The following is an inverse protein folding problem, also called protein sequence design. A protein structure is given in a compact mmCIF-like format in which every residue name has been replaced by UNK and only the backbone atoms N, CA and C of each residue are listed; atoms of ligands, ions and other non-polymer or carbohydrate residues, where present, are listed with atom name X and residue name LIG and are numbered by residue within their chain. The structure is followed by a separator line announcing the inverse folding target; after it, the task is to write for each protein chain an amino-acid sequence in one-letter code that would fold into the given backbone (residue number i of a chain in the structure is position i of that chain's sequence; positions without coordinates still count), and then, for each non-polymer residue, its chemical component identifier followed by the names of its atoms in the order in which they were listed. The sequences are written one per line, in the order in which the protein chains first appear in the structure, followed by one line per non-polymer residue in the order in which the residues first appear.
data_IF_629242528980
#
_entry.id   IF_629242528980
#
_cell.length_a   1.000
_cell.length_b   1.000
_cell.length_c   1.000
_cell.angle_alpha   90.00
_cell.angle_beta   90.00
_cell.angle_gamma   90.00
#
_symmetry.space_group_name_H-M   'P 1'
#
loop_
_entity.id
_entity.type
_entity.pdbx_description
1 polymer ?
#
# COMPACT_ATOMS: atom_id res chain seq x y z
N UNK A 1 -9.34 5.27 10.07
CA UNK A 1 -10.09 5.64 11.50
C UNK A 1 -8.99 6.79 11.96
N UNK A 2 -8.67 8.05 11.69
CA UNK A 2 -8.09 8.66 12.32
C UNK A 2 -8.60 9.39 13.31
N UNK A 3 -9.00 8.95 14.36
CA UNK A 3 -10.28 9.44 15.53
C UNK A 3 -9.67 11.03 16.22
N UNK A 4 -9.72 12.05 15.17
CA UNK A 4 -8.96 13.56 15.56
C UNK A 4 -7.49 13.79 15.39
N UNK A 5 -6.97 12.71 15.43
CA UNK A 5 -5.26 12.80 14.82
C UNK A 5 -5.04 14.43 14.74
N UNK A 6 -4.15 14.96 15.17
CA UNK A 6 -2.71 16.27 14.35
C UNK A 6 -3.17 16.06 13.26
N UNK A 7 -3.05 16.20 12.51
CA UNK A 7 -2.80 15.97 10.77
C UNK A 7 -1.63 17.69 10.39
N UNK A 8 -0.19 17.54 9.92
CA UNK A 8 0.90 18.36 9.59
C UNK A 8 0.63 17.97 8.03
N UNK A 9 0.65 18.86 7.26
CA UNK A 9 1.15 19.19 6.13
C UNK A 9 2.10 19.52 5.51
N UNK A 10 3.06 19.06 4.85
CA UNK A 10 4.51 19.53 4.43
C UNK A 10 4.69 19.91 2.90
N UNK A 11 4.92 21.23 2.55
CA UNK A 11 5.31 21.24 1.62
C UNK A 11 6.93 21.47 1.24
N UNK A 12 6.70 20.20 0.61
CA UNK A 12 8.68 19.89 0.14
C UNK A 12 8.52 21.21 -1.23
N UNK A 13 10.11 21.45 -1.49
CA UNK A 13 10.87 22.00 -2.69
C UNK A 13 10.35 23.58 -2.55
N UNK A 14 10.65 24.06 -0.93
CA UNK A 14 10.24 25.37 -0.70
C UNK A 14 11.61 26.13 -1.66
N UNK A 15 12.74 25.71 -1.89
CA UNK A 15 13.60 26.25 -3.01
C UNK A 15 12.96 26.76 -4.11
N UNK A 16 12.11 26.39 -4.96
CA UNK A 16 11.12 26.49 -6.18
C UNK A 16 9.47 27.53 -5.81
N UNK A 17 9.44 27.49 -4.52
CA UNK A 17 8.03 28.55 -4.29
C UNK A 17 8.88 29.27 -3.17
N UNK A 18 9.65 29.83 -3.29
CA UNK A 18 10.47 30.75 -2.50
C UNK A 18 9.93 32.45 -1.65
N UNK A 19 8.77 32.63 -2.81
CA UNK A 19 7.79 33.83 -2.31
C UNK A 19 6.84 33.62 -1.32
N UNK A 20 6.99 34.68 -0.69
CA UNK A 20 5.76 34.58 0.45
C UNK A 20 4.52 34.87 -0.07
N UNK A 21 4.08 35.19 -1.28
CA UNK A 21 2.97 35.33 -1.64
C UNK A 21 2.43 34.42 -2.71
N UNK A 22 3.30 33.37 -3.01
CA UNK A 22 3.41 31.92 -3.60
C UNK A 22 2.86 30.73 -2.17
N UNK A 23 3.29 31.38 -1.64
CA UNK A 23 3.03 30.29 -0.58
C UNK A 23 2.03 30.47 0.04
N UNK A 24 1.88 31.82 0.48
CA UNK A 24 -0.06 32.12 0.69
C UNK A 24 -0.95 31.80 0.29
N UNK A 25 -0.94 32.05 -1.53
CA UNK A 25 -1.56 31.59 -2.66
C UNK A 25 -1.68 29.68 -2.33
N UNK A 26 -0.71 29.12 -2.03
CA UNK A 26 -1.03 27.82 -1.88
C UNK A 26 -1.48 27.04 -0.76
N UNK A 27 -1.49 28.45 0.10
CA UNK A 27 -2.14 27.97 1.91
C UNK A 27 -3.48 28.76 1.63
N UNK A 28 -3.92 29.68 0.85
CA UNK A 28 -5.37 29.91 0.79
C UNK A 28 -6.38 28.83 -0.48
N UNK A 29 -5.35 28.12 -1.60
CA UNK A 29 -6.12 26.98 -2.22
C UNK A 29 -6.34 25.99 -1.23
N UNK A 30 -5.39 25.35 -0.48
CA UNK A 30 -5.51 24.08 0.26
C UNK A 30 -7.01 24.57 1.28
N UNK A 31 -6.65 25.94 1.82
CA UNK A 31 -7.68 26.09 2.56
C UNK A 31 -9.37 25.88 1.87
N UNK A 32 -9.20 26.32 0.52
CA UNK A 32 -10.56 26.59 -0.31
C UNK A 32 -10.92 25.37 0.10
N UNK A 33 -9.99 24.27 -1.09
CA UNK A 33 -10.57 23.02 -1.20
C UNK A 33 -11.04 21.97 0.06
N UNK A 34 -10.35 22.48 1.21
CA UNK A 34 -10.30 21.18 2.27
C UNK A 34 -11.02 21.76 3.21
N UNK A 35 -11.35 23.05 3.39
CA UNK A 35 -12.09 23.36 4.68
C UNK A 35 -13.29 22.80 4.95
N UNK A 36 -14.17 22.02 4.26
CA UNK A 36 -15.01 21.38 4.13
C UNK A 36 -15.12 20.08 4.63
N UNK A 37 -13.80 19.32 5.03
CA UNK A 37 -13.40 17.98 4.89
C UNK A 37 -13.32 18.16 7.04
N UNK A 38 -14.18 16.42 7.60
CA UNK A 38 -14.26 16.86 8.74
C UNK A 38 -12.41 16.70 9.42
N UNK A 39 -11.77 16.22 8.38
CA UNK A 39 -10.14 15.72 8.66
C UNK A 39 -9.45 17.13 8.82
N UNK A 40 -9.80 18.09 7.79
CA UNK A 40 -9.25 19.73 7.71
C UNK A 40 -9.07 19.92 9.42
N UNK A 41 -10.36 19.78 10.19
CA UNK A 41 -10.45 20.99 11.36
C UNK A 41 -8.98 20.45 12.72
N UNK A 42 -8.71 19.16 12.01
CA UNK A 42 -7.07 18.65 12.57
C UNK A 42 -5.49 19.17 12.41
N UNK A 43 -6.13 19.58 10.76
CA UNK A 43 -4.72 20.39 10.20
C UNK A 43 -4.41 21.63 10.91
N UNK A 44 -2.87 21.06 11.70
CA UNK A 44 -2.01 22.02 12.25
C UNK A 44 -1.26 23.66 11.22
N UNK A 45 -1.69 23.93 11.69
CA UNK A 45 -0.95 25.75 11.15
C UNK A 45 0.41 25.99 11.05
N UNK A 46 0.81 26.26 10.59
CA UNK A 46 2.48 26.97 10.64
C UNK A 46 2.58 28.59 11.02
N UNK A 47 2.90 29.15 11.92
CA UNK A 47 3.02 30.14 12.27
C UNK A 47 4.46 30.66 12.37
N UNK A 48 4.56 32.07 11.18
CA UNK A 48 5.65 32.73 10.91
C UNK A 48 6.20 34.25 11.65
N UNK A 49 6.93 34.90 11.85
CA UNK A 49 6.79 36.46 12.42
C UNK A 49 6.97 36.75 10.78
N UNK A 50 6.01 37.49 10.26
CA UNK A 50 6.67 38.21 8.87
C UNK A 50 7.74 38.98 8.66
N UNK A 51 8.88 38.63 7.87
CA UNK A 51 9.81 38.75 7.15
C UNK A 51 9.95 40.62 7.40
N UNK A 52 8.92 40.75 6.55
CA UNK A 52 8.53 42.35 6.18
C UNK A 52 8.09 43.40 7.61
N UNK A 53 8.12 42.50 8.62
CA UNK A 53 7.52 43.42 9.84
C UNK A 53 6.27 43.54 10.34
N UNK A 54 5.06 42.89 9.18
CA UNK A 54 3.56 43.29 9.57
C UNK A 54 3.02 42.78 10.24
N UNK A 55 3.97 41.65 10.96
CA UNK A 55 2.65 40.85 11.87
C UNK A 55 2.94 39.33 12.04
N UNK A 56 2.14 38.40 12.21
CA UNK A 56 2.34 37.06 12.18
C UNK A 56 1.64 36.15 10.90
N UNK A 57 2.29 35.69 9.69
CA UNK A 57 1.76 34.97 8.92
C UNK A 57 1.25 33.47 9.38
N UNK A 58 0.21 33.06 8.82
CA UNK A 58 -0.13 31.96 9.23
C UNK A 58 -0.34 30.91 7.95
N UNK A 59 0.53 29.64 7.78
CA UNK A 59 0.20 28.85 6.34
C UNK A 59 -0.71 27.47 6.94
N UNK A 60 -1.56 26.71 6.61
CA UNK A 60 -1.66 25.44 6.45
C UNK A 60 -0.73 24.18 6.13
N UNK A 61 -0.12 24.80 5.71
CA UNK A 61 1.12 24.08 5.62
C UNK A 61 3.12 24.38 6.00
N UNK A 62 3.01 23.36 6.62
CA UNK A 62 5.20 23.64 6.56
C UNK A 62 6.02 23.91 5.34
N UNK A 63 6.11 24.91 4.95
CA UNK A 63 7.55 24.96 3.61
C UNK A 63 8.83 24.59 3.86
N UNK A 64 8.86 22.90 3.52
CA UNK A 64 10.57 22.46 3.69
C UNK A 64 11.30 22.69 2.88
N UNK A 65 12.72 22.79 2.80
CA UNK A 65 13.43 22.37 2.24
C UNK A 65 14.56 21.59 2.47
N UNK A 66 14.23 20.05 1.94
CA UNK A 66 14.85 18.75 2.45
C UNK A 66 16.22 18.45 2.08
N UNK A 67 16.98 19.46 1.51
CA UNK A 67 17.93 19.77 1.31
C UNK A 67 18.67 20.17 2.15
N UNK A 68 18.46 20.89 3.48
CA UNK A 68 18.92 21.58 4.56
C UNK A 68 18.63 20.58 5.86
N UNK A 69 17.63 19.41 5.51
CA UNK A 69 17.50 19.06 6.99
C UNK A 69 17.23 19.96 8.27
N UNK A 70 18.01 19.51 9.31
CA UNK A 70 17.85 20.67 10.27
C UNK A 70 18.54 22.11 10.40
N UNK A 71 18.88 22.46 9.11
CA UNK A 71 19.51 23.60 8.80
C UNK A 71 18.02 24.32 8.77
N UNK A 72 16.95 24.14 8.06
CA UNK A 72 15.61 24.62 7.82
C UNK A 72 15.36 25.11 9.46
N UNK A 73 15.37 26.20 9.74
CA UNK A 73 13.98 26.58 10.35
C UNK A 73 12.83 26.32 10.26
N UNK A 74 12.26 25.99 9.33
CA UNK A 74 10.76 25.50 9.19
C UNK A 74 10.93 24.08 10.12
N UNK A 75 11.96 23.11 10.14
CA UNK A 75 11.46 21.88 9.58
C UNK A 75 11.97 21.85 11.26
N UNK A 76 12.59 22.45 12.04
CA UNK A 76 12.81 22.39 13.33
C UNK A 76 11.40 22.93 14.18
N UNK A 77 10.78 23.94 13.71
CA UNK A 77 9.39 24.29 13.77
C UNK A 77 8.43 23.46 13.82
N UNK A 78 8.75 22.37 12.52
CA UNK A 78 7.58 21.40 12.26
C UNK A 78 7.70 20.38 13.36
N UNK A 79 9.43 19.70 13.66
CA UNK A 79 9.30 19.13 14.84
C UNK A 79 9.10 19.38 15.86
N UNK A 80 9.48 20.67 16.64
CA UNK A 80 8.62 20.98 17.91
C UNK A 80 7.21 20.82 17.93
N UNK A 81 6.34 21.40 16.62
CA UNK A 81 4.97 21.40 16.98
C UNK A 81 4.93 20.14 16.88
N UNK A 82 5.23 18.80 16.19
CA UNK A 82 4.85 17.29 16.27
C UNK A 82 5.08 16.65 17.67
N UNK A 83 5.96 17.39 18.48
CA UNK A 83 6.45 17.17 19.70
C UNK A 83 5.23 17.43 20.61
N UNK A 84 5.03 18.51 20.68
CA UNK A 84 3.70 19.20 21.19
C UNK A 84 2.66 18.44 21.12
N UNK A 85 2.07 18.28 19.70
CA UNK A 85 0.77 17.81 19.25
C UNK A 85 0.97 16.37 20.31
N UNK A 86 1.77 15.27 20.45
CA UNK A 86 2.41 14.15 20.71
C UNK A 86 2.62 14.16 22.38
N UNK A 87 2.93 15.01 22.89
CA UNK A 87 2.53 15.17 24.27
C UNK A 87 1.28 15.61 24.86
N UNK A 88 0.42 16.29 24.13
CA UNK A 88 -1.13 16.57 24.13
C UNK A 88 -2.00 15.34 24.52
N UNK A 89 -1.55 14.02 23.65
CA UNK A 89 -2.38 13.18 23.25
C UNK A 89 -2.64 12.01 24.40
N UNK A 90 -3.87 11.67 24.86
CA UNK A 90 -4.06 10.72 25.80
C UNK A 90 -3.53 9.95 25.77
N UNK A 91 -2.94 8.90 24.29
CA UNK A 91 -3.01 7.53 24.88
C UNK A 91 -1.38 7.55 24.77
N UNK A 92 -0.62 8.21 24.59
CA UNK A 92 0.78 8.98 25.51
C UNK A 92 1.67 8.61 26.90
N UNK A 93 0.14 9.05 27.54
CA UNK A 93 -0.09 9.27 29.26
C UNK A 93 0.01 7.82 29.59
N UNK A 94 -0.11 6.81 28.94
CA UNK A 94 -0.73 5.42 29.01
C UNK A 94 0.48 4.45 29.53
N UNK A 95 0.42 4.19 31.00
CA UNK A 95 1.36 3.38 31.77
C UNK A 95 1.23 1.90 30.82
N UNK A 96 2.51 1.78 30.74
CA UNK A 96 2.72 0.27 29.94
C UNK A 96 3.94 -0.13 31.27
N UNK A 97 4.13 -1.82 31.28
CA UNK A 97 4.88 -2.39 31.75
C UNK A 97 6.57 -1.92 31.62
N UNK A 98 7.51 -1.83 32.61
CA UNK A 98 8.58 -1.68 32.13
C UNK A 98 9.54 -2.62 31.60
N UNK A 99 9.03 -4.26 31.63
CA UNK A 99 9.65 -4.83 31.13
C UNK A 99 9.50 -5.02 29.78
N UNK A 100 8.27 -4.32 28.97
CA UNK A 100 7.71 -4.19 27.92
C UNK A 100 8.75 -3.20 26.97
N UNK A 101 9.89 -2.17 27.74
CA UNK A 101 10.50 -1.31 27.25
C UNK A 101 11.87 -1.93 27.18
N UNK A 102 12.69 -3.11 28.52
CA UNK A 102 13.48 -3.78 28.22
C UNK A 102 13.76 -4.96 27.01
N UNK A 103 12.14 -5.61 26.65
CA UNK A 103 12.05 -6.17 25.76
C UNK A 103 12.09 -5.08 24.15
N UNK A 104 11.97 -4.52 24.14
CA UNK A 104 11.83 -3.37 23.10
C UNK A 104 13.13 -2.92 22.85
N UNK A 105 14.00 -2.82 23.82
CA UNK A 105 15.08 -2.34 23.58
C UNK A 105 16.57 -3.25 23.20
N UNK A 106 15.99 -4.44 23.53
CA UNK A 106 16.41 -5.82 23.27
C UNK A 106 16.53 -5.97 21.99
N UNK A 107 15.18 -5.76 21.51
CA UNK A 107 14.74 -6.09 19.54
C UNK A 107 14.82 -4.92 19.12
N UNK A 108 15.25 -3.71 19.52
CA UNK A 108 16.07 -2.81 18.74
C UNK A 108 17.67 -3.01 18.90
N UNK A 109 18.16 -3.47 19.48
CA UNK A 109 19.58 -3.52 19.57
C UNK A 109 20.15 -5.20 19.02
N UNK A 110 18.94 -6.52 18.45
CA UNK A 110 19.50 -7.45 17.73
C UNK A 110 20.14 -7.24 16.12
N UNK A 111 19.18 -6.13 15.68
CA UNK A 111 19.97 -5.40 14.14
C UNK A 111 19.12 -6.22 13.05
N UNK A 112 18.21 -7.36 13.71
CA UNK A 112 17.51 -8.23 12.46
C UNK A 112 16.42 -6.81 12.57
N UNK A 113 15.94 -7.47 10.72
CA UNK A 113 14.81 -6.61 10.44
C UNK A 113 13.32 -7.05 10.77
N UNK A 114 13.38 -8.76 11.15
CA UNK A 114 12.27 -9.34 11.48
C UNK A 114 12.89 -10.66 12.71
N UNK A 115 11.82 -11.42 13.76
CA UNK A 115 12.30 -12.24 14.26
C UNK A 115 10.93 -13.17 14.44
N UNK A 116 11.33 -14.27 14.64
CA UNK A 116 9.83 -15.43 15.10
C UNK A 116 9.67 -14.97 16.28
N UNK A 117 7.99 -15.12 16.40
CA UNK A 117 7.32 -15.42 17.67
C UNK A 117 7.85 -15.71 18.55
N UNK A 118 8.73 -17.21 18.44
CA UNK A 118 9.39 -18.31 19.17
C UNK A 118 10.68 -17.61 20.32
N UNK A 119 11.21 -16.55 19.12
CA UNK A 119 12.64 -16.02 19.52
C UNK A 119 12.65 -14.95 20.39
N UNK A 120 11.24 -14.31 20.33
CA UNK A 120 10.49 -13.06 21.04
C UNK A 120 10.13 -13.28 22.30
N UNK A 121 9.06 -14.22 22.47
CA UNK A 121 8.93 -15.22 23.54
C UNK A 121 9.94 -15.69 24.47
N UNK A 122 11.06 -16.34 23.83
CA UNK A 122 12.12 -16.21 24.54
C UNK A 122 12.80 -15.01 25.06
N UNK A 123 13.12 -13.97 24.64
CA UNK A 123 13.49 -12.72 24.99
C UNK A 123 13.07 -12.12 25.97
N UNK A 124 11.28 -12.35 25.81
CA UNK A 124 10.30 -11.59 26.71
C UNK A 124 9.93 -12.18 27.97
N UNK A 125 10.49 -13.32 28.28
CA UNK A 125 10.25 -14.99 29.50
C UNK A 125 11.60 -14.32 30.28
N UNK A 126 12.77 -13.87 29.54
CA UNK A 126 14.07 -13.37 30.15
C UNK A 126 14.39 -12.07 30.58
N UNK A 127 13.43 -11.37 30.33
CA UNK A 127 12.62 -9.34 30.82
C UNK A 127 12.08 -10.27 31.76
N UNK A 128 11.53 -11.33 32.22
CA UNK A 128 10.33 -11.33 33.34
C UNK A 128 9.06 -11.29 33.04
N UNK A 129 8.64 -11.18 31.77
CA UNK A 129 7.17 -11.26 31.38
C UNK A 129 6.40 -12.68 31.38
N UNK A 130 5.25 -12.75 32.22
CA UNK A 130 4.64 -13.91 32.61
C UNK A 130 5.21 -13.96 34.02
N UNK A 131 5.79 -13.57 35.21
CA UNK A 131 6.54 -13.86 36.48
C UNK A 131 5.46 -13.23 37.20
N UNK A 132 4.97 -11.96 36.88
CA UNK A 132 3.70 -11.78 38.17
C UNK A 132 2.96 -12.53 38.10
N UNK A 133 2.38 -13.42 37.42
CA UNK A 133 1.06 -14.11 38.20
C UNK A 133 -0.12 -13.56 38.04
N UNK A 134 -0.13 -12.71 37.36
CA UNK A 134 -1.64 -11.65 36.86
C UNK A 134 -1.80 -11.90 35.00
N UNK A 135 -1.35 -13.00 34.69
CA UNK A 135 -1.30 -13.40 33.35
C UNK A 135 -0.40 -13.67 32.63
N UNK A 136 -0.59 -15.30 32.01
CA UNK A 136 0.60 -15.96 31.88
C UNK A 136 1.57 -15.18 30.27
N UNK A 137 2.57 -15.82 30.28
CA UNK A 137 3.69 -15.06 28.95
C UNK A 137 2.79 -14.79 27.72
N UNK A 138 2.32 -15.72 27.33
CA UNK A 138 1.70 -16.14 26.09
C UNK A 138 0.57 -14.21 25.62
N UNK A 139 -0.36 -14.09 26.48
CA UNK A 139 -1.18 -13.39 26.80
C UNK A 139 -0.62 -12.11 26.92
N UNK A 140 0.33 -11.82 28.14
CA UNK A 140 1.37 -10.76 27.89
C UNK A 140 2.02 -10.29 26.47
N UNK A 141 2.67 -11.07 26.45
CA UNK A 141 3.26 -10.90 24.74
C UNK A 141 2.27 -10.83 23.76
N UNK A 142 0.90 -11.13 23.67
CA UNK A 142 0.21 -10.83 22.73
C UNK A 142 -0.40 -9.34 23.04
N UNK A 143 -0.24 -8.96 24.19
CA UNK A 143 -0.49 -7.48 24.64
C UNK A 143 0.01 -6.46 24.20
N UNK A 144 1.58 -6.47 24.74
CA UNK A 144 3.08 -6.23 24.36
C UNK A 144 2.70 -5.79 22.74
N UNK A 145 2.54 -6.95 21.65
CA UNK A 145 2.84 -6.92 20.38
C UNK A 145 1.60 -5.71 19.74
N UNK A 146 0.31 -6.45 20.46
CA UNK A 146 -0.68 -5.31 19.83
C UNK A 146 -0.83 -3.82 20.56
N UNK A 147 -0.07 -3.55 21.44
CA UNK A 147 0.25 -1.95 21.86
C UNK A 147 1.34 -1.70 21.18
N UNK A 148 2.76 -1.92 20.89
CA UNK A 148 3.78 -1.65 20.22
C UNK A 148 3.43 -1.46 18.24
N UNK A 149 2.55 -2.65 17.98
CA UNK A 149 1.67 -2.46 16.49
C UNK A 149 1.07 -1.28 16.43
N UNK A 150 0.13 -1.26 17.46
CA UNK A 150 -0.63 -0.03 17.98
C UNK A 150 -0.06 1.42 17.50
N UNK A 151 0.90 1.44 18.03
CA UNK A 151 2.31 3.04 18.16
C UNK A 151 2.84 2.65 16.77
N UNK A 152 2.87 1.73 15.87
CA UNK A 152 3.67 1.46 14.85
C UNK A 152 5.33 1.50 15.07
N UNK A 153 5.40 0.89 16.00
CA UNK A 153 6.62 0.79 16.35
C UNK A 153 7.32 -0.74 15.89
N UNK A 154 6.34 -1.71 15.28
CA UNK A 154 6.49 -2.63 14.89
C UNK A 154 5.45 -3.17 14.20
N UNK A 155 5.80 -4.02 13.40
CA UNK A 155 4.51 -4.70 12.37
C UNK A 155 4.10 -6.14 12.95
N UNK A 156 2.92 -6.75 13.79
CA UNK A 156 2.84 -7.47 13.73
C UNK A 156 1.21 -7.85 13.15
N UNK A 157 0.71 -9.14 12.63
CA UNK A 157 -0.34 -9.07 12.31
C UNK A 157 -0.47 -10.76 12.82
N UNK A 158 -2.01 -11.02 13.44
CA UNK A 158 -2.39 -12.31 14.11
C UNK A 158 -3.16 -13.06 13.16
N UNK A 159 -3.16 -12.99 12.00
CA UNK A 159 -3.37 -13.70 11.07
C UNK A 159 -2.31 -15.24 10.65
N UNK A 160 -2.79 -16.18 10.62
CA UNK A 160 -2.51 -17.68 11.03
C UNK A 160 -1.26 -17.57 10.29
N UNK A 161 -1.09 -16.82 9.05
CA UNK A 161 0.00 -17.32 7.95
C UNK A 161 1.49 -16.40 8.33
N UNK A 162 0.99 -15.02 9.23
CA UNK A 162 2.01 -14.24 9.79
C UNK A 162 2.48 -13.89 11.02
N UNK A 163 1.35 -14.80 12.16
CA UNK A 163 1.58 -14.94 13.16
C UNK A 163 2.75 -15.01 13.83
N UNK A 164 3.68 -15.74 12.87
CA UNK A 164 4.76 -16.31 13.12
C UNK A 164 5.96 -15.48 13.10
N UNK A 165 5.82 -14.14 12.88
CA UNK A 165 6.44 -13.29 12.11
C UNK A 165 6.16 -11.91 12.93
N UNK A 166 7.32 -11.36 13.80
CA UNK A 166 7.36 -9.74 14.20
C UNK A 166 8.34 -9.20 13.14
N UNK A 167 7.64 -8.14 12.78
CA UNK A 167 8.53 -7.05 11.59
C UNK A 167 9.24 -6.27 12.78
N UNK A 168 10.27 -5.86 13.10
CA UNK A 168 10.99 -4.83 13.87
C UNK A 168 11.36 -3.42 12.57
N UNK A 169 12.12 -3.76 11.40
CA UNK A 169 12.40 -2.73 10.65
C UNK A 169 11.67 -2.66 9.45
N UNK A 170 10.03 -2.72 9.08
CA UNK A 170 9.85 -2.49 8.10
C UNK A 170 10.06 -2.06 6.61
N UNK A 171 11.36 -1.12 6.67
CA UNK A 171 11.65 -0.76 5.52
C UNK A 171 12.75 -2.40 5.03
N UNK A 172 14.09 -2.37 6.16
CA UNK A 172 14.57 -3.74 5.76
C UNK A 172 13.93 -4.84 5.47
N UNK A 173 12.57 -4.75 6.00
CA UNK A 173 12.13 -5.85 5.64
C UNK A 173 10.90 -5.96 4.71
N UNK A 174 10.19 -5.16 4.10
CA UNK A 174 9.06 -4.82 2.98
C UNK A 174 9.64 -3.78 2.09
N UNK A 175 10.66 -2.94 2.17
CA UNK A 175 10.76 -1.84 1.43
C UNK A 175 11.68 -2.59 0.29
N UNK A 176 13.01 -2.74 1.05
CA UNK A 176 14.14 -2.94 0.30
C UNK A 176 13.41 -4.01 -0.53
N UNK A 177 13.00 -5.33 -0.01
CA UNK A 177 13.21 -6.59 -0.75
C UNK A 177 12.12 -6.09 -2.55
N UNK A 178 10.86 -5.52 -1.34
CA UNK A 178 9.93 -5.41 -3.14
C UNK A 178 10.32 -3.89 -3.87
N UNK A 179 11.35 -2.96 -3.37
CA UNK A 179 11.45 -2.05 -4.09
C UNK A 179 12.33 -2.61 -5.63
N UNK A 180 12.96 -4.02 -5.28
CA UNK A 180 13.83 -4.79 -6.12
C UNK A 180 13.02 -5.66 -7.20
N UNK A 181 11.53 -5.79 -7.44
CA UNK A 181 10.87 -6.13 -8.12
C UNK A 181 9.71 -5.20 -8.55
N UNK A 182 9.27 -3.82 -7.92
CA UNK A 182 8.40 -2.73 -8.15
C UNK A 182 9.35 -1.60 -8.80
N UNK A 183 10.58 -1.02 -8.83
CA UNK A 183 11.44 -0.06 -9.31
C UNK A 183 11.33 0.27 -10.88
N UNK A 184 11.48 1.48 -11.35
CA UNK A 184 12.11 1.62 -12.54
C UNK A 184 13.46 1.28 -12.69
N UNK A 185 13.67 -0.18 -13.69
CA UNK A 185 15.02 -1.03 -13.80
C UNK A 185 15.81 -0.03 -14.45
N UNK A 186 15.04 1.07 -15.24
CA UNK A 186 16.22 2.41 -15.98
C UNK A 186 16.99 2.70 -15.26
N UNK A 187 16.48 3.50 -14.50
CA UNK A 187 16.85 4.37 -12.77
C UNK A 187 17.51 3.45 -12.24
N UNK A 188 17.40 2.43 -11.23
CA UNK A 188 17.58 1.64 -10.40
C UNK A 188 18.19 0.66 -11.32
N UNK A 189 20.00 0.20 -10.64
CA UNK A 189 20.41 -0.75 -10.95
C UNK A 189 21.43 -1.32 -10.00
N UNK A 190 20.61 -2.14 -9.02
CA UNK A 190 21.31 -2.81 -8.03
C UNK A 190 21.62 -3.77 -8.00
N UNK A 191 22.98 -3.95 -7.14
CA UNK A 191 23.99 -5.35 -7.56
C UNK A 191 22.83 -6.55 -8.00
N UNK A 192 22.09 -6.83 -6.97
CA UNK A 192 20.72 -7.88 -6.85
C UNK A 192 20.71 -8.27 -8.27
N UNK A 193 19.74 -6.97 -9.20
CA UNK A 193 19.61 -7.29 -10.54
C UNK A 193 20.51 -7.65 -11.25
N UNK A 194 21.67 -7.36 -11.27
CA UNK A 194 22.89 -7.45 -12.41
C UNK A 194 23.20 -9.04 -11.86
N UNK A 195 23.43 -9.65 -10.67
CA UNK A 195 23.25 -10.74 -10.23
C UNK A 195 22.41 -11.78 -11.26
N UNK A 196 20.89 -11.45 -10.63
CA UNK A 196 20.00 -12.10 -10.98
C UNK A 196 19.71 -12.24 -12.35
N UNK A 197 20.24 -11.29 -13.30
CA UNK A 197 19.66 -11.63 -14.83
C UNK A 197 20.79 -11.68 -15.32
N UNK A 198 21.89 -12.08 -14.49
CA UNK A 198 23.18 -13.07 -15.25
C UNK A 198 23.28 -14.84 -15.31
N UNK A 199 22.20 -14.60 -13.92
CA UNK A 199 22.12 -16.02 -13.69
C UNK A 199 20.65 -16.81 -14.04
N UNK A 200 19.27 -15.68 -14.53
CA UNK A 200 18.73 -15.81 -15.18
C UNK A 200 18.01 -15.23 -16.09
N UNK A 201 19.07 -14.55 -17.56
CA UNK A 201 19.09 -13.68 -18.21
C UNK A 201 17.85 -14.10 -19.46
N UNK A 202 16.98 -15.52 -19.52
CA UNK A 202 15.97 -15.41 -19.90
C UNK A 202 14.66 -15.23 -19.16
N UNK A 203 14.85 -15.19 -17.82
CA UNK A 203 13.38 -15.07 -17.09
C UNK A 203 13.41 -13.88 -16.76
N UNK A 204 14.93 -12.69 -16.34
CA UNK A 204 14.47 -11.58 -16.54
C UNK A 204 14.58 -10.52 -17.31
N UNK A 205 14.62 -11.29 -18.92
CA UNK A 205 14.13 -10.33 -20.08
C UNK A 205 12.34 -10.46 -19.68
N UNK A 206 12.05 -11.40 -19.63
CA UNK A 206 10.51 -11.63 -19.55
C UNK A 206 9.72 -10.59 -18.37
N UNK A 207 10.71 -10.41 -17.43
CA UNK A 207 10.24 -10.09 -16.04
C UNK A 207 10.00 -8.64 -16.10
N UNK A 208 11.06 -7.51 -16.94
CA UNK A 208 11.64 -6.29 -17.30
C UNK A 208 10.62 -5.91 -18.98
N UNK A 209 10.58 -6.99 -19.66
CA UNK A 209 9.63 -6.44 -20.75
C UNK A 209 7.78 -7.06 -20.91
N UNK A 210 7.48 -8.27 -20.02
CA UNK A 210 6.01 -8.49 -19.63
C UNK A 210 5.55 -8.37 -18.15
N UNK A 211 6.49 -8.32 -17.47
CA UNK A 211 5.83 -8.44 -16.07
C UNK A 211 5.75 -10.04 -15.07
N UNK A 212 6.11 -10.69 -15.81
CA UNK A 212 6.37 -12.09 -15.58
C UNK A 212 7.37 -12.68 -14.78
N UNK A 213 7.16 -12.61 -13.76
CA UNK A 213 8.47 -13.16 -12.43
C UNK A 213 8.41 -14.78 -12.47
N UNK A 214 9.24 -15.06 -12.25
CA UNK A 214 9.85 -16.41 -11.99
C UNK A 214 9.89 -16.79 -10.93
N UNK A 215 9.28 -17.96 -10.13
CA UNK A 215 10.13 -18.07 -8.32
C UNK A 215 11.36 -17.96 -8.14
N UNK A 216 11.93 -18.74 -9.18
CA UNK A 216 13.18 -18.73 -9.12
C UNK A 216 14.28 -17.38 -9.46
N UNK A 217 13.82 -16.84 -9.86
CA UNK A 217 14.23 -15.42 -10.42
C UNK A 217 14.35 -14.31 -9.10
N UNK A 218 12.79 -14.43 -8.45
CA UNK A 218 12.25 -13.84 -7.20
C UNK A 218 13.41 -14.44 -6.12
N UNK A 219 13.73 -15.83 -5.71
CA UNK A 219 14.62 -16.70 -4.92
C UNK A 219 15.80 -16.17 -4.89
N UNK A 220 16.16 -15.72 -6.33
CA UNK A 220 17.86 -14.67 -6.48
C UNK A 220 17.44 -13.45 -6.37
N UNK A 221 16.57 -12.38 -6.61
CA UNK A 221 16.45 -11.13 -6.02
C UNK A 221 16.43 -10.88 -4.60
N UNK A 222 16.11 -12.14 -3.78
CA UNK A 222 15.71 -11.69 -2.14
C UNK A 222 16.66 -12.76 -1.51
N UNK A 223 17.81 -13.48 -1.84
CA UNK A 223 18.61 -14.13 -1.27
C UNK A 223 19.18 -13.96 -0.26
N UNK A 224 19.69 -12.42 -0.25
CA UNK A 224 20.17 -11.65 0.55
C UNK A 224 19.11 -11.07 2.23
N UNK A 225 17.91 -11.38 1.96
CA UNK A 225 16.96 -10.79 3.18
C UNK A 225 16.48 -11.66 4.21
N UNK A 226 16.66 -13.37 3.50
CA UNK A 226 16.37 -14.06 3.76
C UNK A 226 14.39 -13.96 4.37
N UNK A 227 13.87 -15.25 5.02
CA UNK A 227 12.19 -14.83 5.27
C UNK A 227 11.44 -15.09 3.65
N UNK A 228 12.07 -15.83 2.98
CA UNK A 228 11.75 -15.62 1.27
C UNK A 228 10.14 -16.16 1.57
N UNK A 229 9.77 -17.49 1.77
CA UNK A 229 8.57 -17.92 2.27
C UNK A 229 7.43 -16.64 2.65
N UNK A 230 8.09 -15.98 3.63
CA UNK A 230 6.92 -14.51 4.05
C UNK A 230 6.68 -13.67 3.85
N UNK A 231 7.92 -13.21 2.81
CA UNK A 231 7.90 -12.20 2.02
C UNK A 231 7.33 -12.04 0.59
N UNK A 232 6.84 -13.59 -0.03
CA UNK A 232 6.48 -14.17 -0.88
C UNK A 232 4.52 -14.01 -0.60
N UNK A 233 4.81 -14.73 0.42
CA UNK A 233 3.30 -14.55 1.18
C UNK A 233 2.52 -12.93 1.16
N UNK A 234 3.72 -12.37 1.74
CA UNK A 234 3.11 -10.62 1.69
C UNK A 234 2.75 -9.66 0.61
N UNK A 235 3.94 -10.30 -0.46
CA UNK A 235 3.94 -9.76 -1.84
C UNK A 235 2.68 -10.59 -2.14
N UNK A 236 2.36 -11.62 -2.18
CA UNK A 236 1.03 -12.03 -2.88
C UNK A 236 -0.27 -11.46 -2.34
N UNK A 237 -0.36 -11.40 -0.96
CA UNK A 237 -1.52 -11.03 -0.16
C UNK A 237 -1.54 -9.29 -0.23
N UNK A 238 -0.32 -8.78 -0.61
CA UNK A 238 -1.31 -7.47 -1.31
C UNK A 238 -0.69 -6.73 -2.60
N UNK A 239 -0.87 -7.59 -3.33
CA UNK A 239 -1.40 -7.79 -5.27
C UNK A 239 -0.03 -7.47 -5.85
N UNK A 240 1.46 -7.05 -5.07
CA UNK A 240 2.64 -6.79 -5.16
C UNK A 240 3.29 -7.94 -6.75
N UNK A 241 3.00 -8.91 -5.82
CA UNK A 241 2.88 -10.01 -6.88
C UNK A 241 1.60 -10.84 -7.30
N UNK A 242 1.26 -11.42 -8.32
CA UNK A 242 0.13 -12.50 -8.36
C UNK A 242 0.70 -13.61 -9.01
N UNK A 243 0.20 -14.67 -8.53
CA UNK A 243 0.38 -16.47 -9.06
C UNK A 243 -0.28 -16.59 -10.21
N UNK A 244 0.68 -16.48 -11.18
CA UNK A 244 -0.12 -17.21 -12.92
C UNK A 244 -0.43 -18.19 -12.94
N UNK A 245 -0.03 -19.57 -12.00
CA UNK A 245 0.22 -20.87 -12.39
C UNK A 245 -0.92 -21.57 -11.00
N UNK A 246 -2.11 -22.27 -11.53
CA UNK A 246 -2.92 -22.95 -10.69
C UNK A 246 -2.04 -23.76 -9.62
N UNK A 247 -2.38 -24.10 -8.49
CA UNK A 247 -2.30 -25.41 -7.58
C UNK A 247 -1.73 -26.70 -8.67
N UNK A 248 -0.64 -26.86 -8.06
CA UNK A 248 -0.46 -28.27 -8.61
C UNK A 248 0.75 -28.60 -9.45
N UNK A 249 1.70 -27.33 -9.81
CA UNK A 249 2.99 -27.43 -10.41
C UNK A 249 4.21 -27.44 -9.79
N UNK A 250 5.36 -28.23 -9.75
CA UNK A 250 6.45 -28.29 -9.31
C UNK A 250 6.85 -27.33 -8.23
N UNK A 251 7.59 -26.80 -8.00
CA UNK A 251 7.88 -25.65 -6.94
C UNK A 251 8.40 -24.24 -7.79
N UNK A 252 9.30 -25.54 -8.74
CA UNK A 252 10.26 -24.48 -9.77
C UNK A 252 9.82 -24.06 -10.91
N UNK A 253 8.41 -24.34 -11.30
CA UNK A 253 7.67 -23.40 -12.53
C UNK A 253 6.36 -22.69 -11.67
N UNK A 254 6.54 -21.79 -10.54
CA UNK A 254 5.20 -21.36 -10.37
C UNK A 254 6.14 -19.64 -10.81
N UNK A 255 5.32 -19.01 -11.63
CA UNK A 255 5.42 -17.64 -12.29
C UNK A 255 4.23 -16.52 -11.54
N UNK A 256 4.65 -15.47 -11.63
CA UNK A 256 3.67 -14.42 -10.95
C UNK A 256 3.73 -13.10 -12.26
N UNK A 257 2.20 -12.29 -12.00
CA UNK A 257 2.45 -11.31 -12.54
C UNK A 257 2.85 -10.00 -11.43
N UNK A 258 3.66 -9.12 -12.18
CA UNK A 258 3.85 -7.92 -11.34
C UNK A 258 3.16 -7.01 -11.85
N UNK A 259 2.05 -6.53 -11.55
CA UNK A 259 0.95 -5.40 -12.00
C UNK A 259 1.81 -3.89 -12.13
N UNK A 260 2.72 -3.76 -11.37
CA UNK A 260 3.30 -2.25 -11.46
C UNK A 260 4.44 -2.28 -12.76
N UNK A 261 5.03 -3.42 -13.08
CA UNK A 261 5.89 -3.63 -14.11
C UNK A 261 5.09 -3.58 -15.75
N UNK A 262 4.21 -3.83 -15.65
CA UNK A 262 2.91 -4.09 -16.59
C UNK A 262 3.06 -2.80 -17.54
N UNK A 263 2.97 -2.93 -18.94
CA UNK A 263 3.38 -1.37 -20.02
C UNK A 263 1.64 -0.27 -19.52
N UNK A 264 1.95 0.55 -19.39
CA UNK A 264 1.38 1.48 -19.54
C UNK A 264 0.37 2.12 -20.15
N UNK A 265 0.97 1.79 -21.80
CA UNK A 265 0.36 1.76 -23.30
C UNK A 265 -0.74 1.17 -23.30
N UNK A 266 -2.11 1.64 -23.45
CA UNK A 266 -3.28 1.41 -24.02
C UNK A 266 -3.60 0.20 -24.41
N UNK A 267 -4.76 -0.97 -24.31
CA UNK A 267 -4.78 -1.83 -24.74
C UNK A 267 -5.43 -1.37 -26.26
N UNK A 268 -5.22 -2.33 -27.65
CA UNK A 268 -6.13 -2.09 -28.68
C UNK A 268 -7.21 -1.92 -28.69
N UNK A 269 -7.93 -1.42 -29.30
CA UNK A 269 -9.55 -1.18 -29.20
C UNK A 269 -10.26 -2.25 -29.58
N UNK A 270 -11.59 -3.56 -28.45
CA UNK A 270 -12.24 -4.15 -28.56
C UNK A 270 -12.49 -4.64 -30.14
N UNK A 271 -12.54 -5.57 -30.16
CA UNK A 271 -12.77 -5.94 -31.59
C UNK A 271 -13.94 -6.28 -31.86
N UNK A 272 -14.79 -6.31 -31.11
CA UNK A 272 -16.24 -6.23 -30.98
C UNK A 272 -16.44 -5.18 -29.84
N UNK A 273 -17.96 -4.29 -30.69
CA UNK A 273 -18.00 -3.07 -29.22
C UNK A 273 -19.07 -3.75 -27.68
N UNK A 274 -18.66 -2.92 -27.02
CA UNK A 274 -19.11 -3.72 -25.62
C UNK A 274 -20.78 -3.38 -25.28
N UNK A 275 -21.34 -4.43 -25.09
CA UNK A 275 -22.46 -4.86 -25.14
C UNK A 275 -23.69 -3.91 -24.25
N UNK A 276 -22.64 -3.49 -22.90
CA UNK A 276 -22.79 -3.38 -21.55
C UNK A 276 -21.47 -2.57 -21.11
N UNK A 277 -21.55 -1.29 -20.55
CA UNK A 277 -21.01 -0.73 -19.91
C UNK A 277 -21.28 -0.24 -17.99
N UNK A 278 -20.38 -0.91 -17.22
CA UNK A 278 -20.79 -0.77 -16.01
C UNK A 278 -19.09 0.41 -15.61
N UNK A 279 -19.84 0.51 -14.23
CA UNK A 279 -18.88 1.30 -13.41
C UNK A 279 -18.69 1.11 -11.68
N UNK A 280 -17.62 0.28 -11.56
CA UNK A 280 -17.48 -0.08 -10.11
C UNK A 280 -16.45 1.03 -9.70
N UNK A 281 -17.83 1.70 -8.37
CA UNK A 281 -16.97 2.47 -7.45
C UNK A 281 -16.72 2.62 -6.06
N UNK A 282 -15.77 2.78 -5.49
CA UNK A 282 -15.53 2.45 -4.32
C UNK A 282 -16.06 3.67 -3.47
N UNK A 283 -17.26 3.50 -2.40
CA UNK A 283 -17.58 4.73 -1.89
C UNK A 283 -17.29 4.44 -0.41
N UNK A 284 -17.46 5.83 0.41
CA UNK A 284 -17.39 5.62 1.76
C UNK A 284 -19.01 4.93 2.42
N UNK A 285 -18.88 4.34 3.28
CA UNK A 285 -20.22 3.41 3.59
C UNK A 285 -21.48 4.11 3.60
N UNK A 286 -21.23 5.75 4.23
CA UNK A 286 -21.98 6.10 4.76
C UNK A 286 -22.97 7.11 4.00
N UNK A 287 -22.64 7.49 2.94
CA UNK A 287 -23.33 8.04 1.57
C UNK A 287 -24.03 7.37 0.64
N UNK A 288 -24.12 5.88 0.78
CA UNK A 288 -24.32 5.09 -0.33
C UNK A 288 -25.34 4.50 -0.31
N UNK A 289 -26.17 4.29 1.63
CA UNK A 289 -27.15 3.65 1.63
C UNK A 289 -28.20 4.44 1.04
N UNK A 290 -27.89 6.02 0.76
CA UNK A 290 -29.14 6.70 0.49
C UNK A 290 -29.70 7.53 -1.19
N UNK A 291 -28.71 6.71 -1.86
CA UNK A 291 -28.36 7.12 -3.25
C UNK A 291 -28.54 6.46 -4.18
N UNK A 292 -28.86 4.74 -4.10
CA UNK A 292 -28.76 4.16 -4.93
C UNK A 292 -30.48 3.43 -5.71
N UNK A 293 -31.27 4.87 -5.08
CA UNK A 293 -32.40 4.65 -5.95
C UNK A 293 -32.46 5.16 -7.38
N UNK A 294 -31.77 5.95 -8.24
CA UNK A 294 -31.66 6.77 -9.54
C UNK A 294 -30.24 6.95 -10.29
N UNK A 295 -29.87 7.11 -11.54
CA UNK A 295 -28.60 7.46 -12.20
C UNK A 295 -27.90 8.77 -12.13
N UNK A 296 -28.11 9.21 -10.25
CA UNK A 296 -27.61 10.37 -9.76
C UNK A 296 -25.94 9.52 -9.03
N UNK A 297 -26.27 8.71 -8.91
CA UNK A 297 -24.79 7.84 -8.59
C UNK A 297 -23.17 8.66 -9.59
N UNK A 298 -23.46 8.64 -10.66
CA UNK A 298 -22.14 9.30 -11.69
C UNK A 298 -21.60 10.81 -10.65
N UNK A 299 -22.63 11.44 -10.04
CA UNK A 299 -22.14 13.10 -9.62
C UNK A 299 -21.64 12.76 -8.62
N UNK A 300 -22.04 12.37 -8.08
CA UNK A 300 -21.65 11.59 -6.20
C UNK A 300 -20.25 11.07 -6.08
N UNK A 301 -19.87 10.54 -7.05
CA UNK A 301 -18.36 10.05 -7.39
C UNK A 301 -17.40 11.14 -7.45
N UNK A 302 -17.71 11.84 -8.42
CA UNK A 302 -16.94 14.00 -8.35
C UNK A 302 -16.36 13.92 -6.84
N UNK A 303 -17.05 13.75 -5.77
CA UNK A 303 -16.64 14.01 -4.32
C UNK A 303 -15.99 12.89 -3.70
N UNK A 304 -15.39 12.33 -4.10
CA UNK A 304 -14.89 11.07 -3.40
C UNK A 304 -13.59 11.18 -3.91
N UNK A 305 -12.72 11.35 -3.34
CA UNK A 305 -10.97 11.50 -3.47
C UNK A 305 -10.63 10.11 -4.14
N UNK A 306 -8.97 10.44 -3.90
CA UNK A 306 -8.13 9.78 -4.91
C UNK A 306 -8.16 8.32 -4.81
N UNK A 307 -9.25 7.91 -5.81
CA UNK A 307 -8.86 6.26 -6.24
C UNK A 307 -7.48 5.80 -6.20
N UNK A 308 -7.46 4.86 -5.27
CA UNK A 308 -6.09 3.95 -4.82
C UNK A 308 -5.66 3.53 -6.09
N UNK A 309 -4.67 3.93 -6.70
CA UNK A 309 -4.14 3.07 -8.31
C UNK A 309 -3.39 1.36 -8.24
N UNK A 310 -2.87 1.39 -6.73
CA UNK A 310 -3.22 0.14 -6.60
C UNK A 310 -4.23 -1.25 -6.82
N UNK A 311 -5.17 -0.32 -6.37
CA UNK A 311 -6.58 -1.23 -6.23
C UNK A 311 -6.36 -1.94 -7.34
N UNK A 312 -6.70 -0.92 -8.64
CA UNK A 312 -7.17 -1.59 -10.05
C UNK A 312 -5.79 -3.25 -10.59
N UNK A 313 -4.41 -3.13 -10.17
CA UNK A 313 -3.51 -3.71 -10.26
C UNK A 313 -4.21 -5.14 -9.13
N UNK A 314 -4.34 -4.62 -8.12
CA UNK A 314 -5.18 -6.02 -7.17
C UNK A 314 -5.85 -6.82 -8.04
N UNK A 315 -7.20 -5.98 -8.59
CA UNK A 315 -8.13 -6.36 -9.04
C UNK A 315 -8.47 -7.02 -10.75
N UNK A 316 -7.37 -6.98 -10.79
CA UNK A 316 -6.92 -7.45 -12.31
C UNK A 316 -5.84 -8.75 -11.90
N UNK A 317 -5.00 -8.69 -10.90
CA UNK A 317 -4.80 -9.93 -10.29
C UNK A 317 -5.50 -10.75 -9.99
N UNK A 318 -6.30 -10.65 -8.94
CA UNK A 318 -7.34 -11.69 -8.25
C UNK A 318 -8.42 -12.48 -9.88
N UNK A 319 -8.92 -10.94 -10.28
CA UNK A 319 -9.68 -11.49 -11.80
C UNK A 319 -8.95 -12.28 -12.59
N UNK A 320 -7.27 -12.07 -13.13
CA UNK A 320 -6.58 -13.45 -13.59
C UNK A 320 -6.64 -14.62 -12.78
N UNK A 321 -6.31 -15.05 -11.24
CA UNK A 321 -6.45 -15.98 -10.71
C UNK A 321 -7.53 -16.51 -10.96
N UNK A 322 -8.77 -16.10 -10.85
CA UNK A 322 -10.02 -16.60 -10.71
C UNK A 322 -10.64 -16.70 -12.32
N UNK A 323 -10.20 -16.47 -13.27
CA UNK A 323 -10.33 -16.78 -14.85
C UNK A 323 -9.40 -17.74 -14.86
N UNK A 324 -8.34 -18.58 -14.15
CA UNK A 324 -7.65 -19.37 -14.20
C UNK A 324 -8.12 -20.45 -13.71
N UNK A 325 -8.94 -20.54 -12.35
CA UNK A 325 -9.63 -21.89 -11.45
C UNK A 325 -10.96 -21.77 -12.22
N UNK A 326 -11.81 -21.31 -13.51
CA UNK A 326 -12.49 -21.19 -13.69
C UNK A 326 -12.79 -22.02 -15.42
N UNK A 327 -11.65 -21.80 -15.87
CA UNK A 327 -10.88 -22.73 -17.43
C UNK A 327 -10.92 -24.12 -17.19
N UNK A 328 -10.66 -24.50 -15.80
CA UNK A 328 -10.90 -26.16 -15.50
C UNK A 328 -9.55 -26.75 -16.75
N UNK A 329 -9.10 -26.12 -17.78
CA UNK A 329 -8.06 -26.54 -18.41
C UNK A 329 -6.86 -26.06 -18.53
N UNK A 330 -6.12 -27.17 -18.18
CA UNK A 330 -4.71 -27.31 -17.71
C UNK A 330 -3.92 -26.58 -19.07
N UNK A 331 -3.84 -25.53 -19.53
CA UNK A 331 -3.28 -25.23 -20.63
C UNK A 331 -2.84 -23.71 -20.68
N UNK A 332 -1.55 -23.64 -20.77
CA UNK A 332 -0.79 -22.79 -20.87
C UNK A 332 -1.09 -21.16 -20.63
N UNK A 333 -0.39 -20.36 -19.55
CA UNK A 333 -0.21 -19.54 -18.70
C UNK A 333 -1.71 -18.12 -19.40
N UNK A 334 -2.08 -17.29 -18.32
CA UNK A 334 -2.92 -16.24 -19.10
C UNK A 334 -1.84 -15.31 -20.21
N UNK A 335 -2.89 -15.35 -20.94
CA UNK A 335 -2.04 -14.22 -21.90
C UNK A 335 -1.97 -12.99 -21.52
N UNK A 336 -0.47 -12.32 -21.13
CA UNK A 336 -0.28 -11.60 -20.41
C UNK A 336 0.04 -10.50 -21.42
N UNK A 337 -0.23 -10.92 -22.62
CA UNK A 337 -0.39 -9.64 -23.76
C UNK A 337 -1.69 -8.99 -23.64
N UNK A 338 -2.42 -9.28 -22.84
CA UNK A 338 -3.70 -8.32 -22.85
C UNK A 338 -4.04 -8.05 -21.56
N UNK A 339 -3.15 -7.61 -20.79
CA UNK A 339 -2.83 -7.10 -19.39
C UNK A 339 -1.56 -5.80 -19.54
N UNK A 340 -2.64 -4.65 -19.11
CA UNK A 340 -1.88 -3.56 -18.47
C UNK A 340 -1.72 -3.00 -17.33
N UNK A 341 -1.05 -1.91 -16.61
CA UNK A 341 -0.77 -1.58 -15.21
C UNK A 341 -2.45 -0.85 -15.07
N UNK A 342 -2.97 -0.44 -16.09
CA UNK A 342 -4.32 0.30 -15.37
C UNK A 342 -5.31 -0.19 -16.22
N UNK A 343 -5.56 -1.57 -16.89
CA UNK A 343 -6.59 -2.08 -18.09
C UNK A 343 -6.06 -3.26 -18.31
N UNK A 344 -6.70 -4.04 -18.61
CA UNK A 344 -7.30 -5.48 -18.61
C UNK A 344 -8.38 -6.16 -19.65
N UNK A 345 -7.85 -6.92 -20.45
CA UNK A 345 -8.79 -7.67 -21.20
C UNK A 345 -8.95 -9.25 -21.25
N UNK A 346 -10.25 -9.67 -19.88
CA UNK A 346 -10.48 -10.89 -19.14
C UNK A 346 -11.76 -11.58 -19.96
N UNK A 347 -10.96 -12.87 -19.60
CA UNK A 347 -12.15 -13.60 -20.35
C UNK A 347 -12.74 -14.78 -19.22
N UNK A 348 -13.83 -15.01 -18.52
CA UNK A 348 -14.17 -15.74 -17.03
C UNK A 348 -15.44 -16.61 -17.94
N UNK A 349 -15.09 -18.38 -18.58
CA UNK A 349 -16.01 -19.00 -19.38
C UNK A 349 -16.37 -18.26 -20.33
N UNK A 350 -17.52 -17.80 -20.79
CA UNK A 350 -18.50 -17.76 -21.87
C UNK A 350 -18.27 -16.18 -21.70
N UNK A 351 -17.91 -15.60 -20.98
CA UNK A 351 -17.93 -14.21 -20.66
C UNK A 351 -16.41 -13.22 -20.97
N UNK A 352 -16.32 -12.27 -21.72
CA UNK A 352 -15.40 -11.98 -22.10
C UNK A 352 -15.70 -10.29 -21.81
N UNK A 353 -14.92 -9.38 -21.27
CA UNK A 353 -15.26 -7.96 -20.68
C UNK A 353 -13.54 -7.45 -20.93
N UNK A 354 -13.22 -5.79 -20.45
CA UNK A 354 -12.17 -5.36 -20.69
C UNK A 354 -12.70 -4.45 -19.15
N UNK A 355 -11.71 -4.50 -17.96
CA UNK A 355 -11.45 -3.78 -17.27
C UNK A 355 -10.25 -2.87 -17.20
N UNK A 356 -10.80 -1.20 -17.27
CA UNK A 356 -9.94 -0.09 -17.11
C UNK A 356 -10.11 0.99 -16.00
N UNK A 357 -9.12 1.83 -15.94
CA UNK A 357 -9.49 2.65 -14.88
C UNK A 357 -9.91 3.97 -15.61
N UNK A 358 -10.97 4.69 -15.42
CA UNK A 358 -11.58 5.58 -15.92
C UNK A 358 -10.86 7.09 -15.68
N UNK A 359 -10.26 7.56 -16.31
CA UNK A 359 -9.25 8.80 -16.07
C UNK A 359 -10.26 10.03 -15.59
N UNK A 360 -10.12 10.65 -14.58
CA UNK A 360 -10.82 11.74 -13.94
C UNK A 360 -11.97 11.35 -13.16
N UNK A 361 -12.48 10.24 -13.20
CA UNK A 361 -13.60 9.78 -12.58
C UNK A 361 -13.76 9.12 -11.03
N UNK A 362 -12.20 8.36 -11.42
CA UNK A 362 -12.33 7.46 -9.88
C UNK A 362 -12.98 6.30 -9.97
N UNK A 363 -13.12 5.77 -10.44
CA UNK A 363 -13.84 4.54 -11.07
C UNK A 363 -13.04 3.85 -12.10
N UNK A 364 -13.61 2.35 -11.76
CA UNK A 364 -13.17 1.21 -12.39
C UNK A 364 -14.05 1.06 -13.79
N UNK A 365 -14.20 1.39 -15.32
CA UNK A 365 -15.24 1.21 -16.18
C UNK A 365 -14.94 -0.70 -16.53
N UNK A 366 -16.25 -0.93 -16.80
CA UNK A 366 -16.06 -2.29 -17.29
C UNK A 366 -17.04 -2.49 -18.39
N UNK A 367 -16.01 -2.55 -19.60
CA UNK A 367 -16.48 -3.12 -20.92
C UNK A 367 -17.09 -4.47 -21.36
N UNK A 368 -18.36 -5.00 -20.94
CA UNK A 368 -18.38 -6.48 -21.16
C UNK A 368 -18.79 -6.92 -22.60
N UNK A 369 -18.26 -7.77 -22.79
CA UNK A 369 -18.50 -7.63 -24.45
C UNK A 369 -19.52 -9.02 -24.62
N UNK A 370 -19.28 -9.58 -24.14
CA UNK A 370 -20.49 -11.13 -24.23
C UNK A 370 -21.05 -11.71 -22.81
N UNK A 371 -22.06 -12.55 -22.87
CA UNK A 371 -22.98 -13.25 -21.99
C UNK A 371 -23.52 -12.51 -21.16
N UNK A 372 -23.92 -12.63 -19.66
CA UNK A 372 -24.76 -12.30 -18.85
C UNK A 372 -23.77 -11.14 -17.94
N UNK A 373 -24.10 -9.71 -18.38
CA UNK A 373 -23.75 -8.54 -17.40
C UNK A 373 -23.69 -8.94 -16.07
N UNK A 374 -24.83 -9.09 -15.19
CA UNK A 374 -25.72 -9.38 -13.69
C UNK A 374 -24.43 -10.38 -13.45
N UNK A 375 -24.04 -11.67 -13.92
CA UNK A 375 -22.92 -12.24 -13.54
C UNK A 375 -21.61 -11.56 -13.28
N UNK A 376 -21.10 -11.21 -14.90
CA UNK A 376 -19.25 -10.84 -14.01
C UNK A 376 -19.92 -9.42 -13.72
N UNK A 377 -20.55 -8.20 -13.23
CA UNK A 377 -20.51 -7.58 -12.47
C UNK A 377 -20.88 -7.57 -11.31
N UNK A 378 -21.43 -9.20 -10.60
CA UNK A 378 -21.64 -9.56 -9.51
C UNK A 378 -20.34 -10.45 -9.54
N UNK A 379 -19.45 -10.67 -9.73
CA UNK A 379 -17.90 -11.38 -9.52
C UNK A 379 -16.82 -10.62 -9.35
N UNK A 380 -17.13 -9.39 -9.88
CA UNK A 380 -16.11 -8.21 -10.05
C UNK A 380 -16.46 -7.61 -8.71
N UNK A 381 -17.72 -7.41 -8.57
CA UNK A 381 -18.19 -6.84 -7.27
C UNK A 381 -17.76 -7.54 -6.50
N UNK A 382 -17.44 -8.74 -6.16
CA UNK A 382 -17.38 -9.67 -4.60
C UNK A 382 -15.69 -9.61 -4.94
N UNK A 383 -14.87 -9.65 -5.87
CA UNK A 383 -13.34 -9.20 -6.09
C UNK A 383 -12.89 -8.05 -5.52
N UNK A 384 -13.77 -6.75 -5.72
CA UNK A 384 -13.47 -5.75 -5.12
C UNK A 384 -13.55 -5.53 -3.76
N UNK A 385 -14.65 -6.25 -3.13
CA UNK A 385 -14.82 -6.33 -1.96
C UNK A 385 -13.39 -7.06 -0.65
N UNK A 386 -13.38 -8.02 -1.84
CA UNK A 386 -12.70 -8.92 -1.22
C UNK A 386 -10.76 -8.58 -1.13
N UNK A 387 -10.63 -7.87 -1.93
CA UNK A 387 -9.78 -5.98 -2.34
C UNK A 387 -9.94 -5.48 -1.14
N UNK A 388 -10.87 -5.10 -0.68
CA UNK A 388 -10.67 -3.93 0.39
C UNK A 388 -11.08 -4.43 1.95
N UNK A 389 -11.10 -5.61 2.20
CA UNK A 389 -11.53 -6.43 3.55
C UNK A 389 -9.57 -6.66 3.34
#
# INVERSE_FOLDING_TARGET
KGGGAPIVLVGTHKDQVASVEEQEAISALLYREFKDSPAFATVQQFRERDPSGGGRRTLWFFPVDNTKGLQDAVVVAMMKMIVECVEGEEYIKRRVPFSWLDVLDTLKSCGKPAISRQDLEAIAADKGLGRTGRMVLEEEVELMLAHLSGLGIIIYNSEASLRNLVILSPVKFLVDPFSLIVCDFTLHKELQHKTASSFFPHDWSRFISKGVLSRRLLKKLWEDFGYFEELEHLAANHGIIVPLTGVGRAEDHVEYIVPSILSKDPLPPLVRAPRFVGYLVIAATETLERSLGSVVAVEAVRRIGIFPLGLISMLIGKAVALGQLSSGVGQAGADVSNLRAEEAHLSFGAHEFRVSLAPGQGCIKVDICVANPREVVSSLSRLCREVLE
#
